data_IF_956686156557
#
_entry.id   IF_956686156557
#
_cell.length_a   1.000
_cell.length_b   1.000
_cell.length_c   1.000
_cell.angle_alpha   90.00
_cell.angle_beta   90.00
_cell.angle_gamma   90.00
#
_symmetry.space_group_name_H-M   'P 1'
#
loop_
_entity.id
_entity.type
_entity.pdbx_description
1 polymer ?
#
# COMPACT_ATOMS: atom_id res chain seq x y z
N UNK A 1 23.96 -66.43 -14.05
CA UNK A 1 23.68 -65.20 -14.40
C UNK A 1 22.47 -64.32 -14.18
N UNK A 2 22.46 -63.15 -13.38
CA UNK A 2 21.12 -62.64 -12.84
C UNK A 2 21.92 -60.88 -13.24
N UNK A 3 20.91 -60.47 -14.06
CA UNK A 3 20.53 -59.27 -14.63
C UNK A 3 20.88 -58.35 -13.39
N UNK A 4 21.15 -57.19 -13.27
CA UNK A 4 20.86 -56.05 -12.06
C UNK A 4 20.06 -54.97 -12.75
N UNK A 5 18.93 -54.87 -12.90
CA UNK A 5 18.47 -53.32 -13.58
C UNK A 5 19.06 -52.45 -12.75
N UNK A 6 19.42 -51.02 -13.20
CA UNK A 6 19.50 -50.09 -11.75
C UNK A 6 18.58 -49.09 -12.79
N UNK A 7 17.41 -48.86 -11.63
CA UNK A 7 16.71 -47.95 -12.26
C UNK A 7 17.53 -46.62 -11.89
N UNK A 8 17.21 -45.75 -12.75
CA UNK A 8 18.03 -44.25 -12.60
C UNK A 8 16.94 -43.44 -11.93
N UNK A 9 17.21 -42.62 -10.54
CA UNK A 9 15.54 -42.02 -10.43
C UNK A 9 16.43 -40.71 -11.03
N UNK A 10 15.20 -40.14 -11.81
CA UNK A 10 16.04 -38.37 -12.44
C UNK A 10 15.30 -38.04 -11.09
N UNK A 11 15.95 -37.09 -10.08
CA UNK A 11 15.76 -35.85 -9.05
C UNK A 11 14.70 -34.81 -9.45
N UNK A 12 13.49 -34.59 -9.89
CA UNK A 12 12.73 -33.71 -10.73
C UNK A 12 13.00 -32.64 -9.89
N UNK A 13 14.07 -31.26 -9.34
CA UNK A 13 14.15 -30.60 -8.46
C UNK A 13 12.70 -29.49 -8.72
N UNK A 14 12.06 -29.52 -8.30
CA UNK A 14 11.03 -28.38 -7.81
C UNK A 14 11.98 -27.08 -7.65
N UNK A 15 12.30 -26.40 -8.49
CA UNK A 15 13.14 -25.32 -8.31
C UNK A 15 11.61 -24.09 -7.73
N UNK A 16 11.85 -23.52 -6.83
CA UNK A 16 10.84 -23.05 -5.88
C UNK A 16 11.52 -21.72 -6.12
N UNK A 17 10.06 -20.89 -7.24
CA UNK A 17 10.65 -19.61 -7.27
C UNK A 17 10.32 -18.92 -6.01
N UNK A 18 11.64 -19.03 -5.46
CA UNK A 18 12.02 -17.90 -4.52
C UNK A 18 11.54 -16.29 -4.91
N UNK A 19 10.18 -15.59 -4.96
CA UNK A 19 9.92 -14.54 -5.47
C UNK A 19 10.65 -13.56 -4.80
N UNK A 20 11.67 -13.12 -5.34
CA UNK A 20 12.89 -12.17 -4.66
C UNK A 20 12.20 -10.62 -4.25
N UNK A 21 12.19 -10.37 -2.90
CA UNK A 21 11.94 -9.08 -2.34
C UNK A 21 12.18 -8.20 -3.07
N UNK A 22 11.44 -7.13 -3.86
CA UNK A 22 11.97 -5.68 -4.58
C UNK A 22 12.74 -4.98 -4.00
N UNK A 23 13.63 -4.35 -3.85
CA UNK A 23 14.15 -3.14 -3.21
C UNK A 23 14.89 -2.01 -3.88
N UNK A 24 14.77 -1.40 -3.33
CA UNK A 24 15.48 0.05 -3.95
C UNK A 24 16.85 0.39 -2.97
N UNK A 25 17.68 1.22 -3.60
CA UNK A 25 18.86 1.80 -3.03
C UNK A 25 18.71 3.01 -2.76
N UNK A 26 19.06 3.49 -1.64
CA UNK A 26 18.95 5.18 -1.61
C UNK A 26 20.13 5.36 -0.67
N UNK A 27 20.87 6.74 -0.58
CA UNK A 27 21.82 7.06 0.54
C UNK A 27 21.27 7.74 1.60
N UNK A 28 21.45 7.31 2.55
CA UNK A 28 21.32 7.60 4.22
C UNK A 28 21.49 9.21 4.53
N UNK A 29 20.01 9.95 4.82
CA UNK A 29 20.58 10.85 5.10
C UNK A 29 21.39 11.58 6.46
N UNK A 30 21.46 10.19 7.09
CA UNK A 30 22.21 10.06 8.48
C UNK A 30 23.63 10.07 8.85
N UNK A 31 23.62 9.17 7.68
CA UNK A 31 25.23 8.36 7.40
C UNK A 31 25.96 8.74 6.37
N UNK A 32 25.62 8.93 5.05
CA UNK A 32 25.74 9.66 3.99
C UNK A 32 26.15 8.20 2.83
N UNK A 33 25.70 6.85 3.54
CA UNK A 33 25.90 5.27 2.99
C UNK A 33 25.10 5.24 2.07
N UNK A 34 25.32 4.39 1.17
CA UNK A 34 23.93 3.22 0.44
C UNK A 34 23.43 2.55 1.84
N UNK A 35 22.15 2.66 1.57
CA UNK A 35 21.58 1.44 2.02
C UNK A 35 20.36 0.88 1.32
N UNK A 36 19.84 -0.52 1.34
CA UNK A 36 18.99 -0.87 0.48
C UNK A 36 17.76 -1.07 1.82
N UNK A 37 16.24 -0.77 1.44
CA UNK A 37 14.92 -0.46 1.68
C UNK A 37 13.99 -1.80 0.99
N UNK A 38 13.03 -2.05 1.44
CA UNK A 38 12.33 -2.91 0.70
C UNK A 38 11.36 -2.16 0.10
N UNK A 39 10.55 -2.68 -0.57
CA UNK A 39 9.71 -2.03 -1.46
C UNK A 39 8.23 -2.90 -1.13
N UNK A 40 6.89 -2.36 -0.62
CA UNK A 40 5.83 -3.03 -0.07
C UNK A 40 5.54 -3.79 -1.41
N UNK A 41 4.51 -4.95 -0.62
CA UNK A 41 4.14 -5.98 -1.46
C UNK A 41 3.36 -5.39 -2.66
N UNK A 42 2.35 -4.44 -2.28
CA UNK A 42 1.67 -4.15 -3.02
C UNK A 42 2.72 -3.34 -4.42
N UNK A 43 3.25 -2.98 -4.45
CA UNK A 43 4.20 -2.41 -5.53
C UNK A 43 4.88 -3.03 -6.04
N UNK A 44 5.32 -4.23 -5.83
CA UNK A 44 5.97 -4.86 -6.46
C UNK A 44 5.72 -6.31 -7.47
N UNK A 45 4.55 -6.82 -7.52
CA UNK A 45 3.39 -7.16 -8.33
C UNK A 45 3.29 -6.40 -9.39
N UNK A 46 2.82 -7.05 -10.71
CA UNK A 46 2.10 -6.40 -11.45
C UNK A 46 0.65 -6.94 -11.12
N UNK A 47 -0.37 -6.28 -10.54
CA UNK A 47 -1.28 -6.42 -10.10
C UNK A 47 -1.93 -8.42 -10.47
N UNK A 48 -2.38 -8.86 -9.69
CA UNK A 48 -3.07 -9.91 -9.67
C UNK A 48 -3.90 -10.21 -11.00
N UNK A 49 -3.47 -10.64 -12.00
CA UNK A 49 -3.95 -10.63 -13.67
C UNK A 49 -4.89 -10.97 -13.54
N UNK A 50 -5.60 -11.74 -12.88
CA UNK A 50 -7.02 -12.48 -12.87
C UNK A 50 -7.60 -11.60 -11.99
N UNK A 51 -7.74 -10.62 -10.82
CA UNK A 51 -8.69 -10.00 -10.22
C UNK A 51 -8.38 -8.42 -11.24
N UNK A 52 -7.10 -8.15 -11.93
CA UNK A 52 -7.38 -7.14 -12.70
C UNK A 52 -8.32 -7.05 -14.05
N UNK A 53 -8.20 -8.53 -14.64
CA UNK A 53 -8.94 -9.01 -15.67
C UNK A 53 -10.56 -9.08 -15.91
N UNK A 54 -10.64 -9.21 -14.04
CA UNK A 54 -12.15 -9.26 -13.81
C UNK A 54 -12.38 -7.78 -13.67
N UNK A 55 -11.98 -7.30 -12.87
CA UNK A 55 -12.38 -5.20 -12.92
C UNK A 55 -12.54 -4.83 -14.21
N UNK A 56 -11.64 -5.21 -14.61
CA UNK A 56 -11.75 -4.28 -16.05
C UNK A 56 -12.86 -4.74 -17.16
N UNK A 57 -12.94 -5.97 -17.20
CA UNK A 57 -13.91 -6.70 -17.87
C UNK A 57 -15.34 -6.10 -17.53
N UNK A 58 -15.71 -6.27 -16.10
CA UNK A 58 -17.21 -6.03 -16.01
C UNK A 58 -17.25 -4.41 -15.41
N UNK A 59 -16.29 -3.69 -14.60
CA UNK A 59 -16.47 -2.38 -14.16
C UNK A 59 -15.47 -0.98 -14.70
N UNK A 60 -14.35 -1.28 -15.32
CA UNK A 60 -13.62 -0.55 -15.17
C UNK A 60 -13.20 -0.66 -17.30
N UNK A 61 -13.63 0.84 -17.68
CA UNK A 61 -12.98 1.42 -19.06
C UNK A 61 -12.07 2.46 -19.22
N UNK A 62 -11.04 2.31 -20.18
CA UNK A 62 -10.32 3.79 -19.94
C UNK A 62 -11.19 4.84 -20.79
N UNK A 63 -10.98 6.14 -19.86
CA UNK A 63 -11.96 7.11 -20.03
C UNK A 63 -11.86 7.36 -21.29
N UNK A 64 -12.85 8.01 -22.33
CA UNK A 64 -12.68 8.72 -23.49
C UNK A 64 -12.02 9.66 -23.35
N UNK A 65 -12.29 10.58 -22.53
CA UNK A 65 -11.80 11.68 -22.68
C UNK A 65 -10.41 12.33 -21.95
N UNK A 66 -9.30 10.99 -21.36
CA UNK A 66 -8.20 11.21 -20.91
C UNK A 66 -7.40 10.42 -21.89
N UNK A 67 -6.16 10.96 -22.22
CA UNK A 67 -5.06 10.09 -23.08
C UNK A 67 -4.02 9.92 -22.10
N UNK A 68 -3.54 8.47 -21.92
CA UNK A 68 -2.45 8.81 -20.62
C UNK A 68 -1.29 8.63 -21.68
N UNK A 69 -0.33 9.76 -21.26
CA UNK A 69 0.84 9.37 -21.90
C UNK A 69 1.36 8.10 -21.74
N UNK A 70 2.57 7.53 -22.55
CA UNK A 70 3.10 6.19 -22.21
C UNK A 70 4.87 6.60 -21.67
N UNK A 71 4.80 8.01 -21.45
CA UNK A 71 6.29 8.39 -20.57
C UNK A 71 5.68 9.27 -19.87
N UNK A 72 6.68 9.38 -18.35
CA UNK A 72 6.03 10.75 -17.42
C UNK A 72 7.22 11.67 -17.99
N UNK A 73 6.76 12.21 -17.79
CA UNK A 73 7.19 14.10 -17.82
C UNK A 73 8.58 14.23 -16.71
N UNK A 74 9.77 15.16 -17.22
CA UNK A 74 10.60 14.88 -16.06
C UNK A 74 10.06 16.16 -15.17
N UNK A 75 10.66 15.78 -14.02
CA UNK A 75 10.27 16.89 -12.43
C UNK A 75 11.00 16.62 -12.07
N UNK A 76 11.79 18.15 -12.02
CA UNK A 76 12.67 18.55 -10.73
C UNK A 76 12.66 17.70 -9.26
N UNK A 77 13.39 18.14 -8.71
CA UNK A 77 13.27 17.45 -7.20
C UNK A 77 12.44 18.89 -6.17
N UNK A 78 12.91 19.79 -7.27
CA UNK A 78 12.44 21.36 -6.48
C UNK A 78 10.98 21.81 -6.67
N UNK A 79 10.32 20.31 -7.88
CA UNK A 79 8.93 20.69 -8.11
C UNK A 79 7.93 19.68 -7.37
N UNK A 80 8.91 18.53 -6.79
CA UNK A 80 8.58 17.94 -6.12
C UNK A 80 7.91 17.99 -4.49
N UNK A 81 9.42 18.76 -4.43
CA UNK A 81 9.15 19.43 -2.80
C UNK A 81 8.32 20.17 -3.07
N UNK A 82 7.83 21.42 -3.47
CA UNK A 82 7.38 22.57 -3.33
C UNK A 82 5.54 22.11 -3.77
N UNK A 83 5.30 20.64 -4.10
CA UNK A 83 4.32 19.67 -4.58
C UNK A 83 3.71 19.13 -3.02
N UNK A 84 4.52 18.86 -2.29
CA UNK A 84 4.38 17.74 -1.13
C UNK A 84 4.58 19.06 0.24
N UNK A 85 5.00 20.03 -0.24
CA UNK A 85 4.49 20.98 0.68
C UNK A 85 3.30 21.65 0.55
N UNK A 86 2.72 21.51 -0.88
CA UNK A 86 1.08 22.09 -0.85
C UNK A 86 0.13 21.31 -0.46
N UNK A 87 0.55 19.75 -0.43
CA UNK A 87 -0.66 19.15 0.16
C UNK A 87 -0.56 19.44 1.40
N UNK A 88 -2.39 19.99 1.80
CA UNK A 88 -2.75 19.90 2.99
C UNK A 88 -2.63 18.35 4.04
N UNK A 89 -1.80 18.76 4.98
CA UNK A 89 -1.65 17.30 5.34
C UNK A 89 -1.02 17.88 6.93
N UNK A 90 -1.85 17.36 8.14
CA UNK A 90 -1.35 16.76 9.66
C UNK A 90 -0.16 15.81 9.79
N UNK A 91 0.18 14.90 8.93
CA UNK A 91 1.37 13.83 8.56
C UNK A 91 2.44 14.41 7.78
N UNK A 92 4.09 14.91 8.43
CA UNK A 92 4.66 15.48 8.08
C UNK A 92 5.18 14.28 7.15
N UNK A 93 5.63 15.33 5.68
CA UNK A 93 5.53 14.49 4.71
C UNK A 93 7.03 15.12 3.88
N UNK A 94 8.30 14.97 4.53
CA UNK A 94 9.60 14.91 4.28
C UNK A 94 9.97 14.84 2.80
N UNK A 95 10.49 15.32 1.74
CA UNK A 95 10.98 15.08 1.01
C UNK A 95 12.26 14.44 0.57
N UNK A 96 12.47 13.32 0.86
CA UNK A 96 13.80 12.55 0.16
C UNK A 96 14.78 11.58 -0.82
N UNK A 97 15.60 10.99 -1.05
CA UNK A 97 15.56 9.80 -2.22
C UNK A 97 14.91 9.28 -2.23
N UNK A 98 14.35 8.39 -0.94
CA UNK A 98 13.35 7.11 -0.91
C UNK A 98 12.25 7.74 -1.73
N UNK A 99 11.88 8.85 -0.97
CA UNK A 99 10.19 9.43 -1.33
C UNK A 99 10.18 9.76 -3.26
N UNK A 100 11.66 10.13 -3.41
CA UNK A 100 11.35 10.46 -5.13
C UNK A 100 11.68 8.59 -5.34
N UNK A 101 11.78 7.78 -5.31
CA UNK A 101 12.18 6.41 -6.12
C UNK A 101 10.79 6.32 -5.84
N UNK A 102 10.22 5.92 -4.96
CA UNK A 102 9.00 5.60 -4.47
C UNK A 102 7.90 6.44 -5.24
N UNK A 103 7.80 7.69 -5.68
CA UNK A 103 7.15 8.74 -6.57
C UNK A 103 7.34 8.28 -8.24
N UNK A 104 8.60 8.04 -7.98
CA UNK A 104 9.39 7.39 -9.62
C UNK A 104 8.40 6.22 -9.90
N UNK A 105 8.38 5.21 -8.79
CA UNK A 105 7.74 4.10 -9.00
C UNK A 105 6.46 4.11 -9.86
N UNK A 106 5.47 4.54 -8.75
CA UNK A 106 4.39 4.83 -9.26
C UNK A 106 3.95 5.79 -10.54
N UNK A 107 4.99 6.93 -10.64
CA UNK A 107 4.48 7.82 -12.18
C UNK A 107 5.68 6.81 -13.59
N UNK A 108 5.85 6.21 -13.14
CA UNK A 108 6.75 5.37 -14.50
C UNK A 108 6.35 3.89 -14.98
N UNK A 109 6.45 3.14 -13.60
CA UNK A 109 6.25 1.90 -13.29
C UNK A 109 4.86 1.40 -13.71
N UNK A 110 4.52 1.66 -12.34
CA UNK A 110 2.96 1.32 -11.75
C UNK A 110 1.74 2.51 -12.71
N UNK A 111 1.90 3.24 -13.78
CA UNK A 111 1.46 3.92 -14.12
C UNK A 111 -0.49 3.40 -14.64
N UNK A 112 -0.44 1.99 -15.12
CA UNK A 112 -1.39 1.67 -15.29
C UNK A 112 -2.23 1.27 -13.49
N UNK A 113 -1.29 0.79 -12.44
CA UNK A 113 -2.11 0.49 -11.19
C UNK A 113 -2.36 1.66 -10.93
N UNK A 114 -1.63 3.02 -10.68
CA UNK A 114 -2.64 4.50 -10.21
C UNK A 114 -3.49 4.59 -11.05
N UNK A 115 -3.59 4.13 -12.27
CA UNK A 115 -5.07 4.53 -13.22
C UNK A 115 -6.24 3.86 -12.62
N UNK A 116 -5.94 2.68 -12.05
CA UNK A 116 -6.72 1.53 -11.42
C UNK A 116 -7.43 2.22 -10.04
N UNK A 117 -6.46 2.29 -9.13
CA UNK A 117 -6.14 2.63 -7.65
C UNK A 117 -7.35 3.94 -8.06
N UNK A 118 -6.74 5.41 -8.86
CA UNK A 118 -7.70 6.69 -9.17
C UNK A 118 -9.41 6.12 -9.09
N UNK A 119 -9.56 4.86 -10.03
CA UNK A 119 -10.89 4.30 -10.02
C UNK A 119 -11.17 4.10 -9.01
N UNK A 120 -10.92 3.08 -8.49
CA UNK A 120 -11.49 2.58 -7.02
C UNK A 120 -11.86 3.40 -5.90
N UNK A 121 -10.90 4.59 -6.02
CA UNK A 121 -11.15 5.88 -4.82
C UNK A 121 -12.65 5.96 -4.87
N UNK A 122 -13.60 6.27 -6.48
CA UNK A 122 -14.80 6.35 -6.22
C UNK A 122 -15.66 5.36 -4.90
N UNK A 123 -15.35 4.23 -4.61
CA UNK A 123 -15.97 3.40 -3.84
C UNK A 123 -15.11 3.30 -2.21
N UNK A 124 -14.35 3.12 -2.33
CA UNK A 124 -13.32 3.59 -1.07
C UNK A 124 -13.21 4.63 -0.24
N UNK A 125 -13.00 5.83 -0.97
CA UNK A 125 -12.92 6.91 -0.34
C UNK A 125 -14.08 7.79 0.71
N UNK A 126 -15.25 7.46 0.01
CA UNK A 126 -16.10 7.57 1.12
C UNK A 126 -16.51 7.02 2.55
N UNK A 127 -16.11 6.08 2.43
CA UNK A 127 -16.15 4.87 3.64
C UNK A 127 -14.93 4.98 4.55
N UNK A 128 -13.71 5.16 3.90
CA UNK A 128 -12.39 6.03 4.55
C UNK A 128 -12.55 6.93 5.54
N UNK A 129 -13.16 7.94 4.82
CA UNK A 129 -13.22 9.71 4.83
C UNK A 129 -13.91 9.57 6.08
N UNK A 130 -14.78 8.92 6.72
CA UNK A 130 -16.35 8.87 7.69
C UNK A 130 -15.92 8.20 9.01
N UNK A 131 -14.90 7.07 8.49
CA UNK A 131 -14.47 6.51 9.60
C UNK A 131 -13.12 7.43 10.11
N UNK A 132 -12.00 8.18 8.80
CA UNK A 132 -10.88 8.74 9.93
C UNK A 132 -12.33 9.99 10.45
N UNK A 133 -12.81 10.84 10.00
CA UNK A 133 -13.72 11.72 10.83
C UNK A 133 -14.05 11.73 11.89
N UNK A 134 -14.74 10.07 12.07
CA UNK A 134 -15.26 9.79 13.51
C UNK A 134 -14.59 9.38 14.40
N UNK A 135 -13.16 9.13 14.08
CA UNK A 135 -12.34 8.70 15.07
C UNK A 135 -10.80 10.46 15.40
N UNK A 136 -11.69 11.25 14.65
CA UNK A 136 -10.66 12.41 14.75
C UNK A 136 -9.15 12.18 13.78
N UNK A 137 -9.01 11.62 13.17
CA UNK A 137 -7.86 11.07 12.40
C UNK A 137 -7.54 11.62 11.03
N UNK A 138 -6.13 12.23 10.81
CA UNK A 138 -5.86 12.92 9.72
C UNK A 138 -6.28 11.77 8.56
N UNK A 139 -6.82 12.50 7.65
CA UNK A 139 -7.36 12.52 6.21
C UNK A 139 -6.72 11.98 5.07
N UNK A 140 -5.64 12.39 5.23
CA UNK A 140 -4.12 11.77 4.38
C UNK A 140 -4.23 10.06 4.75
N UNK A 141 -4.59 9.32 5.96
CA UNK A 141 -4.65 8.04 6.27
C UNK A 141 -5.34 7.24 5.25
N UNK A 142 -6.41 7.77 4.27
CA UNK A 142 -6.86 7.28 3.77
C UNK A 142 -6.34 6.69 2.38
N UNK A 143 -5.18 7.26 2.26
CA UNK A 143 -3.66 6.71 1.63
C UNK A 143 -2.84 5.43 1.60
N UNK A 144 -3.24 4.92 2.69
CA UNK A 144 -2.65 3.38 3.79
C UNK A 144 -2.71 2.63 3.10
N UNK A 145 -4.15 1.93 2.26
CA UNK A 145 -4.30 1.49 1.86
C UNK A 145 -3.96 0.58 0.19
N UNK A 146 -3.44 1.79 -0.13
CA UNK A 146 -2.83 2.32 -1.41
C UNK A 146 -1.80 1.31 -1.24
N UNK A 147 -0.75 1.44 -0.27
CA UNK A 147 0.51 1.12 -0.24
C UNK A 147 0.38 0.07 0.65
N UNK A 148 -0.81 -1.16 1.32
CA UNK A 148 -1.03 -2.32 1.58
C UNK A 148 -2.06 -3.31 0.39
N UNK A 149 -2.44 -2.39 -0.28
CA UNK A 149 -3.24 -3.71 -0.90
C UNK A 149 -3.46 -3.35 -2.15
N UNK A 150 -2.88 -2.34 -2.61
CA UNK A 150 -3.54 -1.31 -4.39
C UNK A 150 -4.98 -1.01 -3.99
N UNK A 151 -5.52 -0.80 -3.23
CA UNK A 151 -7.20 -0.94 -2.66
C UNK A 151 -7.84 -2.12 -3.40
N UNK A 152 -7.30 -3.30 -3.35
CA UNK A 152 -7.51 -4.60 -3.32
C UNK A 152 -8.38 -5.56 -2.22
N UNK A 153 -9.38 -5.35 -2.47
CA UNK A 153 -10.38 -5.65 -0.74
C UNK A 153 -9.93 -7.24 -0.69
N UNK A 154 -9.63 -8.28 -1.62
CA UNK A 154 -9.57 -9.38 -1.59
C UNK A 154 -7.75 -9.92 -1.18
N UNK A 155 -7.08 -8.85 -1.84
CA UNK A 155 -5.21 -9.22 -1.42
C UNK A 155 -4.98 -10.07 0.04
N UNK A 156 -4.09 -10.65 -0.44
CA UNK A 156 -3.84 -11.73 0.50
C UNK A 156 -1.83 -11.91 0.73
N UNK A 157 -1.34 -11.21 1.64
CA UNK A 157 0.24 -11.16 1.30
C UNK A 157 0.77 -12.46 1.60
N UNK A 158 2.00 -12.94 1.55
CA UNK A 158 2.88 -14.26 1.86
C UNK A 158 2.68 -14.06 3.58
N UNK A 159 2.40 -13.56 4.37
CA UNK A 159 2.52 -13.50 5.23
C UNK A 159 0.76 -13.81 5.97
N UNK A 160 -0.12 -13.90 5.17
CA UNK A 160 -1.73 -14.05 5.47
C UNK A 160 -2.04 -11.89 6.01
N UNK A 161 -1.57 -11.51 5.79
CA UNK A 161 -2.68 -9.81 6.29
C UNK A 161 -3.40 -10.18 4.68
N UNK A 162 -4.68 -9.24 4.98
CA UNK A 162 -5.83 -9.75 4.49
C UNK A 162 -6.50 -8.79 4.30
N UNK A 163 -7.16 -8.18 3.22
CA UNK A 163 -7.79 -7.20 2.26
C UNK A 163 -7.27 -6.05 2.14
N UNK A 164 -7.79 -4.80 2.04
CA UNK A 164 -7.48 -3.14 2.02
C UNK A 164 -6.87 -3.29 2.98
N UNK A 165 -7.08 -3.30 4.24
CA UNK A 165 -5.91 -2.68 5.53
C UNK A 165 -4.59 -3.88 5.73
N UNK A 166 -4.57 -4.76 4.97
CA UNK A 166 -4.15 -5.97 5.60
C UNK A 166 -3.49 -6.12 6.65
N UNK A 167 -4.72 -6.18 7.52
CA UNK A 167 -5.04 -7.08 8.70
C UNK A 167 -3.94 -8.43 8.76
N UNK A 168 -3.25 -8.60 9.72
CA UNK A 168 -3.15 -9.77 10.32
C UNK A 168 -4.35 -10.65 11.12
N UNK A 169 -4.73 -11.83 10.96
CA UNK A 169 -5.51 -12.55 11.59
C UNK A 169 -5.54 -12.35 13.19
N UNK A 170 -4.73 -12.25 13.79
CA UNK A 170 -4.40 -12.12 15.28
C UNK A 170 -4.84 -10.10 15.50
N UNK A 171 -4.37 -9.72 14.92
CA UNK A 171 -5.02 -8.38 14.81
C UNK A 171 -5.97 -7.83 14.66
N UNK A 172 -6.46 -8.47 13.10
CA UNK A 172 -8.10 -8.24 12.99
C UNK A 172 -9.04 -8.52 13.97
N UNK A 173 -8.72 -10.18 14.82
CA UNK A 173 -9.42 -10.15 15.96
C UNK A 173 -9.54 -9.22 17.14
N UNK A 174 -8.77 -8.27 17.46
CA UNK A 174 -8.42 -7.61 18.49
C UNK A 174 -9.59 -6.90 18.05
N UNK A 175 -9.16 -5.87 17.13
CA UNK A 175 -10.34 -5.13 16.55
C UNK A 175 -11.63 -5.54 15.74
N UNK A 176 -12.34 -6.66 16.45
CA UNK A 176 -13.65 -7.43 16.51
C UNK A 176 -13.51 -8.00 14.81
N UNK A 177 -12.95 -7.91 13.89
CA UNK A 177 -13.13 -8.86 12.46
C UNK A 177 -13.33 -10.36 12.37
N UNK A 178 -14.37 -11.09 12.44
CA UNK A 178 -14.65 -11.99 12.55
C UNK A 178 -13.96 -12.87 11.34
N UNK A 179 -13.40 -13.63 11.50
CA UNK A 179 -12.65 -15.19 10.36
C UNK A 179 -12.60 -16.53 10.67
N UNK A 180 -13.23 -17.16 10.13
CA UNK A 180 -13.49 -18.49 10.04
C UNK A 180 -13.58 -19.29 8.44
N UNK A 181 -13.86 -20.34 8.39
CA UNK A 181 -13.99 -21.46 7.07
C UNK A 181 -14.53 -20.20 6.23
N UNK A 182 -15.98 -20.20 6.34
CA UNK A 182 -16.96 -18.96 5.42
C UNK A 182 -16.47 -17.39 5.58
N UNK A 183 -16.48 -17.02 6.05
CA UNK A 183 -16.39 -15.58 6.56
C UNK A 183 -14.82 -14.84 6.56
N UNK A 184 -14.57 -13.63 6.23
CA UNK A 184 -13.27 -13.31 6.67
C UNK A 184 -13.89 -11.40 6.42
N UNK A 185 -14.01 -11.28 7.93
CA UNK A 185 -14.62 -9.80 7.80
C UNK A 185 -13.07 -8.77 7.25
N UNK A 186 -12.00 -9.22 7.05
CA UNK A 186 -10.71 -8.06 6.71
C UNK A 186 -11.07 -7.85 5.44
N UNK A 187 -11.80 -8.89 4.64
CA UNK A 187 -11.75 -8.30 3.76
C UNK A 187 -13.37 -7.81 2.81
N UNK A 188 -14.03 -6.70 3.97
CA UNK A 188 -15.31 -6.33 4.43
C UNK A 188 -14.89 -5.31 4.13
N UNK A 189 -15.11 -4.45 3.07
CA UNK A 189 -14.45 -2.99 3.33
C UNK A 189 -14.77 -2.19 3.91
N UNK A 190 -16.25 -2.37 4.93
CA UNK A 190 -16.84 -1.21 5.61
C UNK A 190 -15.82 -1.41 6.97
N UNK A 191 -16.15 -2.69 7.29
CA UNK A 191 -15.52 -3.55 8.96
C UNK A 191 -14.21 -3.39 8.80
N UNK A 192 -13.92 -3.73 7.37
CA UNK A 192 -12.00 -3.54 7.84
C UNK A 192 -11.98 -2.20 8.31
N UNK A 193 -12.30 -1.02 7.44
CA UNK A 193 -11.55 0.06 7.99
C UNK A 193 -12.07 0.69 9.21
N UNK A 194 -13.25 0.66 9.78
CA UNK A 194 -13.72 0.77 11.54
C UNK A 194 -12.38 0.16 11.94
N UNK A 195 -12.42 -1.14 11.58
CA UNK A 195 -11.25 -1.74 12.54
C UNK A 195 -9.79 -0.86 12.23
N UNK A 196 -9.49 -0.77 11.30
CA UNK A 196 -8.16 0.08 11.01
C UNK A 196 -8.25 1.24 11.68
N UNK A 197 -9.12 2.23 11.56
CA UNK A 197 -9.54 3.52 12.64
C UNK A 197 -9.27 3.40 13.32
N UNK A 198 -9.75 2.48 14.50
CA UNK A 198 -9.78 2.29 15.94
C UNK A 198 -8.13 2.02 16.31
N UNK A 199 -7.55 1.08 15.73
CA UNK A 199 -6.20 0.61 15.54
C UNK A 199 -5.08 1.61 15.28
N UNK A 200 -5.71 2.70 14.35
CA UNK A 200 -4.75 3.73 14.20
C UNK A 200 -4.57 4.85 15.04
N UNK A 201 -6.03 4.84 15.74
CA UNK A 201 -6.19 5.78 16.82
C UNK A 201 -5.04 5.28 17.97
N UNK A 202 -5.54 3.99 18.10
CA UNK A 202 -5.23 3.38 19.94
C UNK A 202 -2.97 3.35 19.28
N UNK A 203 -2.85 3.25 18.26
CA UNK A 203 -1.18 3.44 18.10
C UNK A 203 -0.99 5.02 18.45
N UNK A 204 -2.02 6.14 17.91
CA UNK A 204 -1.79 7.19 18.23
C UNK A 204 -1.53 7.91 19.37
N UNK A 205 -2.41 6.96 20.37
CA UNK A 205 -2.65 7.58 21.77
C UNK A 205 -1.22 7.14 22.40
N UNK A 206 -0.15 6.13 21.91
CA UNK A 206 0.75 5.55 22.59
C UNK A 206 1.80 6.39 22.15
N UNK A 207 1.96 6.86 20.74
CA UNK A 207 3.07 7.54 19.85
C UNK A 207 3.12 8.31 19.90
N UNK A 208 2.34 9.63 19.43
CA UNK A 208 1.87 10.74 19.61
C UNK A 208 2.83 10.95 18.13
N UNK A 209 3.12 10.46 17.09
CA UNK A 209 3.51 10.93 16.23
C UNK A 209 3.36 9.97 14.95
N UNK A 210 2.59 10.54 14.15
CA UNK A 210 1.94 10.25 12.82
C UNK A 210 3.19 8.83 12.26
N UNK A 211 4.24 9.62 12.04
CA UNK A 211 5.03 8.62 11.19
C UNK A 211 5.55 7.39 12.28
N UNK A 212 5.97 7.12 13.42
CA UNK A 212 5.86 6.12 14.50
C UNK A 212 4.60 5.19 14.18
N UNK A 213 3.39 5.95 14.08
CA UNK A 213 1.85 5.58 13.99
C UNK A 213 1.80 4.37 12.68
N UNK A 214 2.35 5.10 11.73
CA UNK A 214 2.70 4.14 10.37
C UNK A 214 3.59 3.12 10.02
N UNK A 215 4.90 3.29 10.87
CA UNK A 215 5.70 2.39 11.05
C UNK A 215 5.43 0.92 11.93
N UNK A 216 4.76 1.71 13.18
CA UNK A 216 4.35 0.40 14.35
C UNK A 216 3.09 -0.16 13.30
N UNK A 217 2.20 0.56 12.53
CA UNK A 217 0.85 -0.13 12.13
C UNK A 217 1.38 -1.06 11.07
N UNK A 218 2.56 -1.38 10.10
CA UNK A 218 3.89 -1.75 9.34
C UNK A 218 4.04 -3.02 10.21
N UNK A 219 4.84 -2.67 11.16
CA UNK A 219 6.02 -4.05 11.82
C UNK A 219 5.70 -3.98 13.04
N UNK A 220 4.31 -3.80 13.84
CA UNK A 220 3.58 -3.84 14.87
C UNK A 220 4.55 -3.04 16.45
N UNK A 221 3.61 -2.23 17.21
CA UNK A 221 4.17 -1.54 18.03
C UNK A 221 5.66 -2.63 19.24
N UNK A 222 5.52 -3.93 19.30
CA UNK A 222 6.38 -4.38 19.87
C UNK A 222 7.46 -4.11 18.98
N UNK A 223 8.31 -3.96 17.76
CA UNK A 223 9.30 -4.03 16.94
C UNK A 223 9.54 -1.82 17.03
N UNK A 224 8.91 -1.33 16.90
CA UNK A 224 9.04 0.30 17.30
C UNK A 224 9.41 0.00 18.96
N UNK A 225 8.64 -0.14 19.59
CA UNK A 225 9.42 -0.33 21.59
C UNK A 225 10.76 -0.80 21.27
N UNK A 226 10.93 -1.56 20.80
CA UNK A 226 12.41 -2.01 20.68
C UNK A 226 13.65 -1.08 19.84
N UNK A 227 12.91 -0.43 18.28
CA UNK A 227 14.02 0.39 17.79
C UNK A 227 13.71 1.46 18.77
N UNK A 228 13.02 2.05 19.59
CA UNK A 228 13.27 3.06 20.58
C UNK A 228 14.26 3.28 21.28
N UNK A 229 14.18 1.92 22.48
CA UNK A 229 15.09 1.25 23.11
C UNK A 229 16.48 1.28 22.96
N UNK A 230 16.87 0.68 21.66
CA UNK A 230 17.85 0.91 20.70
C UNK A 230 18.38 2.46 20.30
N UNK A 231 17.57 3.13 20.27
CA UNK A 231 18.21 4.82 20.06
C UNK A 231 17.96 5.50 20.79
N UNK A 232 18.17 4.79 22.47
CA UNK A 232 18.54 5.96 23.56
C UNK A 232 17.15 6.46 24.20
N UNK A 233 15.55 6.02 23.70
CA UNK A 233 14.70 6.49 24.00
C UNK A 233 13.57 7.21 22.98
N UNK A 234 14.66 7.60 21.81
CA UNK A 234 14.22 8.87 20.77
C UNK A 234 12.56 8.01 20.65
N UNK A 235 11.71 9.18 20.44
CA UNK A 235 10.77 8.91 19.84
C UNK A 235 9.95 9.75 18.90
N UNK A 236 11.05 9.82 17.85
CA UNK A 236 11.03 10.49 16.40
C UNK A 236 11.36 9.00 15.34
N UNK A 237 10.51 9.11 14.39
CA UNK A 237 10.71 7.73 13.35
C UNK A 237 12.33 7.96 12.67
N UNK A 238 12.31 9.51 11.92
CA UNK A 238 13.67 9.71 11.67
C UNK A 238 14.57 9.35 11.89
N UNK A 239 14.97 9.15 13.46
CA UNK A 239 15.98 9.02 14.64
C UNK A 239 16.07 7.62 14.68
N UNK A 240 14.83 6.77 14.52
CA UNK A 240 15.32 5.73 14.95
C UNK A 240 15.56 4.49 13.79
N UNK A 241 14.93 5.23 12.61
CA UNK A 241 15.02 4.95 11.32
C UNK A 241 16.46 3.37 10.99
N UNK A 242 17.15 3.51 11.62
CA UNK A 242 18.54 2.50 11.38
C UNK A 242 18.14 1.47 12.34
N UNK A 243 17.04 1.53 13.16
CA UNK A 243 16.82 0.13 14.20
C UNK A 243 15.70 -0.26 13.36
N UNK A 244 14.84 0.16 12.31
CA UNK A 244 13.85 -0.26 11.95
C UNK A 244 14.23 -1.60 11.00
N UNK A 245 13.28 -2.50 10.74
CA UNK A 245 13.22 -3.48 9.38
C UNK A 245 13.32 -3.08 8.42
N UNK A 246 14.14 -3.61 7.41
CA UNK A 246 14.09 -2.60 6.18
C UNK A 246 12.75 -2.58 5.37
N UNK A 247 12.18 -3.39 5.50
CA UNK A 247 10.50 -3.09 4.54
C UNK A 247 9.98 -1.84 5.51
N UNK A 248 10.10 -1.56 6.82
CA UNK A 248 9.44 -0.46 7.50
C UNK A 248 9.89 0.47 7.33
N UNK A 249 11.82 0.69 7.03
CA UNK A 249 12.14 2.23 6.55
C UNK A 249 11.42 2.75 5.15
N UNK A 250 11.30 1.54 4.25
CA UNK A 250 10.81 2.01 3.03
C UNK A 250 9.18 2.55 3.25
N UNK A 251 8.42 1.72 4.31
CA UNK A 251 6.67 2.15 4.64
C UNK A 251 6.39 3.15 4.87
N UNK A 252 6.95 4.49 5.54
CA UNK A 252 6.60 5.77 5.64
C UNK A 252 7.16 7.10 4.31
N UNK A 253 7.88 6.41 3.38
CA UNK A 253 8.35 6.89 1.83
C UNK A 253 7.31 6.67 1.39
N UNK A 254 6.83 5.25 1.49
CA UNK A 254 5.90 4.68 0.07
C UNK A 254 4.91 5.25 0.69
N UNK A 255 4.35 5.59 1.84
CA UNK A 255 3.07 6.37 2.05
C UNK A 255 3.09 7.97 1.84
N UNK A 256 3.83 8.50 1.58
CA UNK A 256 4.10 9.99 1.57
C UNK A 256 4.22 9.98 -0.08
N UNK A 257 4.70 9.13 -0.65
CA UNK A 257 4.76 8.68 -2.60
C UNK A 257 3.41 8.10 -3.13
N UNK A 258 2.11 8.04 -2.14
CA UNK A 258 1.02 7.59 -2.50
C UNK A 258 0.29 8.60 -2.19
N UNK A 259 0.06 9.49 -1.26
CA UNK A 259 -0.24 10.81 -1.28
C UNK A 259 0.17 11.88 -2.18
N UNK A 260 1.44 11.62 -2.81
CA UNK A 260 1.50 12.90 -3.97
C UNK A 260 0.94 12.24 -5.07
N UNK A 261 1.16 11.03 -5.54
CA UNK A 261 0.67 10.51 -6.87
C UNK A 261 -0.84 10.30 -7.37
N UNK A 262 -1.47 10.64 -5.62
CA UNK A 262 -2.84 10.03 -5.79
C UNK A 262 -3.38 11.72 -5.95
N UNK A 263 -2.44 12.57 -5.51
CA UNK A 263 -2.69 13.86 -5.61
C UNK A 263 -2.80 14.41 -6.48
N UNK A 264 -1.44 14.13 -7.03
CA UNK A 264 -1.00 14.60 -8.67
C UNK A 264 -0.57 14.03 -9.67
N UNK A 265 -1.51 13.01 -10.11
CA UNK A 265 -1.78 11.61 -11.03
C UNK A 265 -1.89 12.58 -12.29
N UNK A 266 -2.76 13.99 -12.59
CA UNK A 266 -2.86 14.66 -13.64
C UNK A 266 -1.20 15.43 -14.28
N UNK A 267 -0.85 16.06 -13.59
CA UNK A 267 0.95 16.08 -13.48
C UNK A 267 1.64 15.40 -14.06
N UNK A 268 1.38 14.12 -13.75
CA UNK A 268 2.74 12.65 -14.61
C UNK A 268 1.52 12.21 -15.76
N UNK A 269 0.63 13.06 -16.39
CA UNK A 269 0.01 12.39 -17.55
C UNK A 269 -0.46 10.71 -17.11
N UNK A 270 -1.31 11.14 -16.01
CA UNK A 270 -1.98 9.80 -15.37
C UNK A 270 -3.40 10.11 -15.68
N UNK A 271 -4.25 9.15 -16.52
CA UNK A 271 -5.68 9.54 -16.60
C UNK A 271 -6.51 7.98 -15.88
N UNK A 272 -7.57 8.53 -14.19
CA UNK A 272 -8.22 7.93 -13.74
C UNK A 272 -9.17 6.82 -14.64
N UNK A 273 -9.26 5.35 -14.60
CA UNK A 273 -10.09 4.66 -15.49
C UNK A 273 -11.36 4.81 -15.12
N UNK A 274 -12.51 4.94 -16.25
CA UNK A 274 -13.44 4.99 -15.67
C UNK A 274 -14.52 3.94 -15.20
N UNK A 275 -15.02 4.12 -13.76
CA UNK A 275 -16.09 3.05 -13.61
C UNK A 275 -17.27 2.74 -14.20
N UNK A 276 -17.65 2.13 -14.68
CA UNK A 276 -18.87 1.71 -15.17
C UNK A 276 -20.05 1.37 -13.65
N UNK A 277 -20.59 2.24 -13.38
CA UNK A 277 -21.41 2.48 -12.50
C UNK A 277 -22.51 1.45 -12.87
N UNK A 278 -22.67 -0.10 -12.53
CA UNK A 278 -23.84 -1.13 -13.14
C UNK A 278 -25.03 -0.10 -13.28
N UNK A 279 -25.81 -0.07 -15.00
CA UNK A 279 -26.72 0.51 -14.89
C UNK A 279 -27.74 0.20 -14.31
N UNK A 280 -28.48 0.49 -13.19
CA UNK A 280 -29.18 0.73 -12.22
C UNK A 280 -30.71 -0.09 -13.13
N UNK A 281 -30.32 -1.37 -12.87
CA UNK A 281 -31.76 -2.13 -14.07
C UNK A 281 -33.05 -1.25 -13.06
N UNK A 282 -33.58 -0.47 -14.17
CA UNK A 282 -34.87 0.13 -13.68
C UNK A 282 -35.65 -0.58 -13.58
N UNK A 283 -36.64 -0.95 -12.50
CA UNK A 283 -37.95 -2.19 -12.36
C UNK A 283 -38.43 -1.15 -13.12
N UNK A 284 -38.95 -1.72 -14.36
CA UNK A 284 -40.16 -0.73 -15.27
C UNK A 284 -41.37 -1.61 -14.19
N UNK A 285 -41.96 -0.47 -13.65
CA UNK A 285 -43.71 -0.15 -13.63
C UNK A 285 -44.30 -0.43 -14.66
N UNK A 286 -44.57 -1.89 -14.84
CA UNK A 286 -45.40 -2.36 -15.63
C UNK A 286 -46.84 -1.60 -15.22
N UNK A 287 -47.19 -0.97 -16.11
CA UNK A 287 -49.07 -0.43 -15.86
C UNK A 287 -49.95 -2.15 -16.49
#
# INVERSE_FOLDING_TARGET
>A
MKNFLIGLFTFIGTTGINAQTQSITVHSQTTGKEEIIDVPESMQSEMDSLYWDWQSKNYITLGENCTMASTNPVVSDSIYMDRLSRIPSIIEMPYNEAVRKFIDMYAVRLRNKVSFMLAATNFYMPIFEEALDLYDLPQELKYLPVIESALNPVAVSRQGATGLWQFMLGTGKIYGLKSNSLIDERRDPVKSTWAAARYLKDLYDIYQDWNLVLAAYNCGPGTINKAIRRAGGATDYWTIYNYLPKETRGYVPAFIAANYIMTYYCEHDICPMETQLAASHGYGHGE
#
